data_IF_512873332033
#
_entry.id   IF_512873332033
#
_cell.length_a   1.000
_cell.length_b   1.000
_cell.length_c   1.000
_cell.angle_alpha   90.00
_cell.angle_beta   90.00
_cell.angle_gamma   90.00
#
_symmetry.space_group_name_H-M   'P 1'
#
loop_
_entity.id
_entity.type
_entity.pdbx_description
1 polymer ?
#
# COMPACT_ATOMS: atom_id res chain seq x y z
N UNK A 1 25.01 -6.97 0.27
CA UNK A 1 23.42 -6.25 1.14
C UNK A 1 22.44 -5.42 -0.11
N UNK A 2 21.70 -5.91 0.38
CA UNK A 2 20.41 -5.55 -0.57
C UNK A 2 20.41 -3.76 -0.34
N UNK A 3 20.23 -3.02 -1.26
CA UNK A 3 20.36 -1.72 -1.00
C UNK A 3 18.45 -1.63 -0.77
N UNK A 4 18.88 -0.53 -0.01
CA UNK A 4 16.99 0.09 0.36
C UNK A 4 16.88 0.82 -0.75
N UNK A 5 15.99 1.12 -0.92
CA UNK A 5 14.83 1.41 -2.08
C UNK A 5 14.38 2.58 -1.67
N UNK A 6 14.78 3.57 -2.65
CA UNK A 6 14.19 5.31 -2.85
C UNK A 6 12.39 5.29 -2.83
N UNK A 7 11.91 6.31 -2.17
CA UNK A 7 10.74 6.45 -2.15
C UNK A 7 10.10 6.62 -3.64
N UNK A 8 10.81 7.05 -4.50
CA UNK A 8 10.38 7.09 -6.26
C UNK A 8 10.21 5.77 -6.62
N UNK A 9 11.45 4.69 -6.33
CA UNK A 9 11.65 3.21 -6.84
C UNK A 9 10.75 2.58 -6.22
N UNK A 10 10.07 3.36 -4.83
CA UNK A 10 8.74 2.13 -4.29
C UNK A 10 7.63 2.36 -4.42
N UNK A 11 7.46 3.39 -5.01
CA UNK A 11 6.16 4.33 -5.83
C UNK A 11 6.08 3.41 -7.27
N UNK A 12 7.04 3.85 -8.23
CA UNK A 12 7.11 3.07 -9.27
C UNK A 12 6.64 1.69 -9.29
N UNK A 13 7.68 0.72 -8.69
CA UNK A 13 7.06 -0.65 -8.10
C UNK A 13 6.07 -0.86 -7.75
N UNK A 14 5.56 0.14 -7.06
CA UNK A 14 3.88 -0.18 -6.82
C UNK A 14 3.09 0.25 -8.09
N UNK A 15 3.27 1.42 -8.81
CA UNK A 15 2.63 1.58 -9.77
C UNK A 15 2.44 0.63 -10.94
N UNK A 16 3.78 0.03 -11.11
CA UNK A 16 3.68 -0.98 -11.90
C UNK A 16 3.40 -2.08 -11.47
N UNK A 17 3.30 -2.48 -10.65
CA UNK A 17 2.69 -4.03 -10.59
C UNK A 17 1.32 -3.67 -10.35
N UNK A 18 0.47 -2.68 -9.99
CA UNK A 18 -0.99 -2.82 -9.75
C UNK A 18 -1.54 -2.39 -11.79
N UNK A 19 -0.42 -1.18 -11.95
CA UNK A 19 -0.56 -0.83 -13.33
C UNK A 19 -0.81 -1.90 -14.36
N UNK A 20 -0.17 -2.94 -14.66
CA UNK A 20 0.12 -4.39 -15.15
C UNK A 20 -1.22 -5.01 -15.11
N UNK A 21 -1.58 -5.37 -14.16
CA UNK A 21 -2.91 -5.93 -13.76
C UNK A 21 -3.51 -5.23 -12.81
N UNK A 22 -4.56 -4.49 -12.47
CA UNK A 22 -5.42 -3.64 -11.64
C UNK A 22 -6.37 -4.48 -10.48
N UNK A 23 -6.47 -6.09 -10.93
CA UNK A 23 -7.08 -7.02 -10.66
C UNK A 23 -6.27 -7.63 -9.84
N UNK A 24 -4.78 -6.88 -9.54
CA UNK A 24 -3.83 -7.34 -8.18
C UNK A 24 -4.66 -6.57 -7.12
N UNK A 25 -5.06 -5.26 -7.47
CA UNK A 25 -5.49 -4.79 -5.87
C UNK A 25 -6.44 -5.42 -5.19
N UNK A 26 -6.58 -5.39 -3.60
CA UNK A 26 -6.97 -5.56 -2.71
C UNK A 26 -8.43 -5.45 -2.41
N UNK A 27 -9.44 -5.62 -3.61
CA UNK A 27 -10.81 -4.94 -3.45
C UNK A 27 -11.70 -5.83 -3.67
N UNK A 28 -12.43 -5.36 -2.80
CA UNK A 28 -14.33 -5.92 -3.06
C UNK A 28 -15.12 -5.68 -4.37
N UNK A 29 -15.03 -6.02 -5.20
CA UNK A 29 -15.54 -6.00 -6.73
C UNK A 29 -17.36 -5.62 -6.23
N UNK A 30 -18.12 -5.73 -5.33
CA UNK A 30 -18.88 -5.06 -5.84
C UNK A 30 -18.98 -3.99 -4.78
N UNK A 31 -18.60 -3.42 -3.45
CA UNK A 31 -18.58 -2.08 -3.00
C UNK A 31 -17.31 -1.57 -3.28
N UNK A 32 -16.47 -1.68 -4.01
CA UNK A 32 -15.19 -1.10 -4.05
C UNK A 32 -14.02 -1.16 -2.82
N UNK A 33 -14.51 -1.40 -1.91
CA UNK A 33 -14.26 -1.36 -0.58
C UNK A 33 -12.75 -1.81 -0.82
N UNK A 34 -11.34 -1.10 -0.08
CA UNK A 34 -10.48 -1.76 0.17
C UNK A 34 -9.96 -2.32 0.86
N UNK A 35 -9.24 -3.78 1.38
CA UNK A 35 -9.25 -4.74 1.89
C UNK A 35 -7.27 -4.49 2.39
N UNK A 36 -6.60 -4.66 3.00
CA UNK A 36 -5.55 -5.28 3.61
C UNK A 36 -4.91 -6.87 3.01
N UNK A 37 -5.97 -7.86 2.52
CA UNK A 37 -6.07 -8.93 1.95
C UNK A 37 -7.36 -9.52 1.71
N UNK A 38 -7.55 -9.97 0.38
CA UNK A 38 -8.37 -10.19 -0.11
C UNK A 38 -8.46 -11.19 -0.93
N UNK A 39 -8.73 -12.55 -1.31
CA UNK A 39 -8.71 -13.69 -1.72
C UNK A 39 -6.94 -13.85 -2.36
N UNK A 40 -6.06 -13.82 -1.67
CA UNK A 40 -4.82 -13.91 -1.86
C UNK A 40 -4.14 -12.60 -2.95
N UNK A 41 -4.99 -11.28 -2.96
CA UNK A 41 -4.58 -10.17 -3.24
C UNK A 41 -3.84 -9.17 -2.16
N UNK A 42 -3.11 -8.43 -2.15
CA UNK A 42 -2.19 -7.48 -0.58
C UNK A 42 -2.69 -6.18 -1.49
N UNK A 43 -2.62 -5.20 -0.58
CA UNK A 43 -3.16 -3.87 -0.63
C UNK A 43 -1.62 -3.33 -0.77
N UNK A 44 -1.14 -2.43 -1.06
CA UNK A 44 -0.05 -1.73 -1.52
C UNK A 44 0.99 -2.15 -0.44
N UNK A 45 0.93 -1.53 0.85
CA UNK A 45 1.14 -2.06 2.20
C UNK A 45 2.04 -3.42 2.46
N UNK A 46 0.77 -3.89 2.15
CA UNK A 46 0.67 -5.59 2.45
C UNK A 46 1.83 -6.43 1.73
N UNK A 47 1.76 -5.57 0.32
CA UNK A 47 2.98 -6.20 -0.31
C UNK A 47 4.38 -6.03 -0.03
N UNK A 48 4.52 -5.12 0.62
CA UNK A 48 6.19 -4.81 0.78
C UNK A 48 5.98 -5.17 2.48
N UNK A 49 5.36 -5.94 3.32
CA UNK A 49 5.46 -6.19 4.54
C UNK A 49 6.40 -7.89 4.20
N UNK A 50 7.39 -8.10 5.46
CA UNK A 50 8.12 -9.69 5.90
C UNK A 50 7.13 -10.10 5.83
N UNK A 51 7.37 -11.73 5.37
CA UNK A 51 6.21 -12.73 5.68
C UNK A 51 5.58 -13.11 6.57
N UNK A 52 6.41 -12.98 8.05
CA UNK A 52 6.16 -13.32 8.92
C UNK A 52 4.72 -12.10 9.64
N UNK A 53 4.33 -10.99 8.52
CA UNK A 53 3.33 -10.09 8.93
C UNK A 53 2.37 -10.19 8.11
N UNK A 54 2.83 -10.37 6.76
CA UNK A 54 1.86 -10.65 5.70
C UNK A 54 0.74 -11.97 6.28
N UNK A 55 1.48 -12.74 7.00
CA UNK A 55 -0.03 -13.86 7.48
C UNK A 55 -0.67 -13.69 8.67
N UNK A 56 -0.23 -12.65 8.87
CA UNK A 56 -1.40 -12.05 10.39
C UNK A 56 -2.41 -11.38 9.57
N UNK A 57 -3.80 -11.37 10.28
CA UNK A 57 -4.85 -10.49 9.84
C UNK A 57 -4.30 -9.28 10.02
N UNK A 58 -4.51 -8.21 9.23
CA UNK A 58 -4.31 -6.86 9.44
C UNK A 58 -5.83 -6.01 8.99
N UNK A 59 -5.96 -5.20 9.39
CA UNK A 59 -7.15 -4.34 9.31
C UNK A 59 -6.74 -2.96 9.20
N UNK A 60 -7.13 -1.55 8.74
CA UNK A 60 -7.81 -0.41 9.49
C UNK A 60 -8.47 -0.05 9.94
N UNK A 61 -8.64 0.32 10.71
CA UNK A 61 -10.22 1.04 11.48
C UNK A 61 -10.98 2.07 10.40
N UNK A 62 -11.71 1.79 10.14
CA UNK A 62 -12.77 2.81 9.25
C UNK A 62 -12.00 2.49 7.94
N UNK A 63 -12.48 3.47 7.01
CA UNK A 63 -12.33 3.67 5.41
C UNK A 63 -10.98 4.32 5.70
N UNK A 64 -10.19 4.58 5.75
CA UNK A 64 -9.12 5.85 5.58
C UNK A 64 -7.71 4.62 4.99
N UNK A 65 -6.44 5.21 5.17
CA UNK A 65 -5.37 4.41 4.10
C UNK A 65 -4.37 5.19 5.30
N UNK A 66 -4.83 5.66 6.25
CA UNK A 66 -4.22 6.51 7.64
C UNK A 66 -2.95 5.28 8.49
N UNK A 67 -1.66 5.08 8.45
CA UNK A 67 -1.26 4.05 9.58
C UNK A 67 -1.58 4.21 10.56
N UNK A 68 -1.66 5.10 10.92
CA UNK A 68 -2.41 5.32 13.04
C UNK A 68 -3.90 4.17 12.89
N UNK A 69 -4.58 3.81 11.54
CA UNK A 69 -5.88 3.07 11.80
C UNK A 69 -5.34 1.64 11.77
N UNK A 70 -4.38 1.20 11.34
CA UNK A 70 -3.65 -0.17 11.20
C UNK A 70 -3.60 -0.68 12.43
N UNK A 71 -4.29 -1.90 12.58
CA UNK A 71 -4.04 -3.05 13.52
C UNK A 71 -4.16 -4.37 13.24
N UNK A 72 -3.58 -5.20 14.03
CA UNK A 72 -3.71 -6.34 14.20
C UNK A 72 -4.66 -6.59 14.52
N UNK A 73 -5.87 -7.69 13.55
CA UNK A 73 -6.79 -8.20 13.81
C UNK A 73 -7.29 -8.84 14.73
N UNK A 74 -7.03 -9.93 15.36
CA UNK A 74 -6.48 -10.46 16.72
C UNK A 74 -6.92 -10.07 17.94
N UNK A 75 -5.74 -9.22 18.04
CA UNK A 75 -5.49 -8.41 19.43
C UNK A 75 -5.92 -7.12 19.59
N UNK A 76 -6.32 -6.71 18.29
CA UNK A 76 -6.38 -5.02 18.25
C UNK A 76 -5.04 -4.13 18.55
N UNK A 77 -4.30 -4.47 18.44
CA UNK A 77 -2.23 -4.27 18.72
C UNK A 77 -2.41 -2.89 18.12
N UNK A 78 -2.20 -1.98 17.76
CA UNK A 78 -2.11 -0.68 16.90
C UNK A 78 -0.47 -0.73 16.44
N UNK A 79 -0.73 -0.60 15.29
CA UNK A 79 0.49 -0.75 14.54
C UNK A 79 1.37 0.84 14.60
N UNK A 80 2.31 1.48 14.84
CA UNK A 80 3.16 2.73 14.78
C UNK A 80 2.50 3.11 16.08
N UNK A 81 1.69 2.85 16.96
CA UNK A 81 1.30 3.46 18.50
C UNK A 81 2.62 3.14 19.30
N UNK A 82 2.56 1.64 19.28
CA UNK A 82 3.40 0.95 20.21
C UNK A 82 4.56 0.65 20.18
N UNK A 83 5.18 -0.39 20.30
CA UNK A 83 6.49 -0.84 20.33
C UNK A 83 6.53 -1.50 18.77
N UNK A 84 5.83 -1.43 17.95
CA UNK A 84 5.70 -2.12 17.00
C UNK A 84 5.62 -1.06 15.82
N UNK A 85 6.06 -0.78 15.26
CA UNK A 85 6.16 -0.20 13.91
C UNK A 85 5.89 -0.38 12.82
N UNK A 86 5.42 0.51 11.76
CA UNK A 86 5.24 -0.38 10.33
C UNK A 86 6.35 -0.40 9.74
N UNK A 87 7.56 0.43 9.94
CA UNK A 87 9.02 0.54 9.88
C UNK A 87 9.64 -1.10 9.55
N UNK A 88 9.37 -1.50 10.97
CA UNK A 88 9.75 -3.02 11.63
C UNK A 88 9.05 -4.26 10.78
N UNK A 89 7.74 -3.46 10.37
CA UNK A 89 6.89 -4.80 9.56
C UNK A 89 7.42 -4.95 8.26
N UNK A 90 8.45 -4.50 7.67
CA UNK A 90 8.32 -4.03 6.22
C UNK A 90 9.33 -4.97 5.63
N UNK A 91 9.44 -5.97 4.23
CA UNK A 91 11.39 -6.22 4.10
C UNK A 91 11.89 -5.23 4.44
N UNK A 92 13.50 -5.24 4.79
CA UNK A 92 14.53 -4.50 4.67
C UNK A 92 14.91 -3.38 3.73
N UNK A 93 14.25 -3.68 1.91
CA UNK A 93 14.57 -2.89 1.70
C UNK A 93 13.64 -1.84 0.60
N UNK A 94 12.39 -1.99 1.82
CA UNK A 94 11.46 -0.72 1.77
C UNK A 94 11.68 0.09 2.81
N UNK A 95 12.32 -0.41 4.53
CA UNK A 95 12.43 0.25 5.46
C UNK A 95 13.11 2.01 5.21
N UNK A 96 13.12 2.33 6.24
CA UNK A 96 13.83 3.44 6.24
C UNK A 96 12.80 5.02 5.91
N UNK A 97 11.69 5.05 5.46
CA UNK A 97 11.09 6.20 4.90
C UNK A 97 9.84 6.85 5.96
N UNK A 98 9.30 7.70 5.82
CA UNK A 98 8.27 8.33 7.21
C UNK A 98 6.85 7.38 6.85
N UNK A 99 5.84 7.40 7.47
CA UNK A 99 4.92 6.86 7.34
C UNK A 99 3.75 7.69 6.56
N UNK A 100 3.82 8.95 6.26
CA UNK A 100 3.46 9.88 5.01
C UNK A 100 3.69 9.39 3.73
N UNK A 101 4.71 8.45 3.19
CA UNK A 101 4.90 7.95 1.91
C UNK A 101 4.03 6.38 1.62
N UNK A 102 3.69 5.71 2.99
CA UNK A 102 3.36 4.49 2.76
C UNK A 102 1.06 5.10 2.90
N UNK A 103 1.14 6.03 3.19
CA UNK A 103 -0.09 6.61 3.39
C UNK A 103 -0.47 7.05 1.61
N UNK A 104 0.75 7.72 1.50
CA UNK A 104 0.34 8.13 -0.18
C UNK A 104 0.44 6.95 -1.34
N UNK A 105 1.25 5.73 -1.01
CA UNK A 105 0.80 4.90 -1.63
C UNK A 105 0.14 3.56 -1.31
N UNK A 106 -0.62 4.13 -0.48
CA UNK A 106 -1.04 3.06 0.06
C UNK A 106 -3.31 3.45 -0.73
N UNK A 107 -2.87 5.10 -0.72
CA UNK A 107 -4.14 5.65 -1.16
C UNK A 107 -3.78 5.76 -2.70
N UNK A 108 -2.63 5.19 -3.21
CA UNK A 108 -2.90 4.97 -4.81
C UNK A 108 -3.61 3.60 -4.97
N UNK A 109 -3.72 2.85 -4.02
CA UNK A 109 -4.19 1.30 -4.35
C UNK A 109 -5.39 1.81 -4.03
N UNK A 110 -5.83 2.43 -3.05
CA UNK A 110 -7.18 2.02 -2.18
C UNK A 110 -8.30 3.36 -3.42
N UNK A 111 -8.05 4.09 -4.11
CA UNK A 111 -8.89 5.18 -4.73
C UNK A 111 -9.23 4.82 -5.87
N UNK A 112 -10.46 4.37 -6.05
CA UNK A 112 -11.01 3.34 -7.16
C UNK A 112 -10.97 4.44 -8.57
N UNK A 113 -10.85 5.93 -8.42
CA UNK A 113 -11.12 6.64 -9.66
C UNK A 113 -9.67 6.72 -10.43
N UNK A 114 -8.49 5.67 -9.61
CA UNK A 114 -7.06 5.78 -10.55
C UNK A 114 -6.96 4.55 -11.11
N UNK A 115 -7.93 3.63 -11.14
CA UNK A 115 -8.38 2.23 -11.83
C UNK A 115 -9.32 2.02 -12.64
N UNK A 116 -9.54 1.78 -13.77
CA UNK A 116 -10.48 1.23 -14.60
C UNK A 116 -10.57 -0.26 -14.73
N UNK A 117 -11.32 -1.04 -13.38
CA UNK A 117 -11.50 -2.25 -13.41
C UNK A 117 -11.81 -3.33 -14.34
N UNK A 118 -13.57 -2.21 -15.19
CA UNK A 118 -13.55 -3.57 -16.25
C UNK A 118 -12.57 -3.72 -17.53
N UNK A 119 -12.18 -2.85 -17.56
CA UNK A 119 -11.24 -2.59 -18.74
C UNK A 119 -9.88 -2.97 -18.30
N UNK A 120 -9.41 -3.16 -16.94
CA UNK A 120 -8.05 -4.07 -16.78
C UNK A 120 -6.97 -3.10 -16.61
N UNK A 121 -7.40 -1.83 -16.55
CA UNK A 121 -6.28 -0.71 -16.65
C UNK A 121 -6.29 0.45 -15.74
N UNK A 122 -4.58 1.42 -15.64
CA UNK A 122 -4.89 2.50 -15.01
C UNK A 122 -5.76 3.56 -16.07
N UNK A 123 -6.22 4.83 -14.86
CA UNK A 123 -7.33 5.38 -15.63
C UNK A 123 -5.86 7.10 -15.75
N UNK A 124 -6.42 7.81 -16.42
CA UNK A 124 -5.71 8.62 -16.50
C UNK A 124 -5.07 10.11 -15.53
N UNK A 125 -6.29 9.76 -14.72
CA UNK A 125 -6.29 10.69 -13.14
C UNK A 125 -5.53 9.48 -12.15
N UNK A 126 -5.20 8.34 -12.46
CA UNK A 126 -4.38 7.71 -11.84
C UNK A 126 -2.53 7.65 -12.18
N UNK A 127 -2.38 7.73 -13.70
CA UNK A 127 -1.32 8.11 -13.76
C UNK A 127 -1.01 9.18 -13.54
N UNK A 128 -1.91 10.52 -13.34
CA UNK A 128 -1.83 12.00 -13.35
C UNK A 128 -0.68 11.95 -11.56
N UNK A 129 -1.66 11.27 -10.84
CA UNK A 129 -1.26 10.87 -9.45
C UNK A 129 -0.17 10.38 -9.34
N UNK A 130 0.50 9.36 -10.03
CA UNK A 130 1.54 8.49 -9.96
C UNK A 130 2.56 9.73 -10.49
N UNK A 131 2.61 9.99 -11.49
CA UNK A 131 3.52 11.61 -11.53
C UNK A 131 3.73 12.52 -10.56
N UNK A 132 2.35 13.22 -10.14
CA UNK A 132 2.37 13.65 -8.66
C UNK A 132 3.39 13.26 -7.46
N UNK A 133 3.13 12.09 -7.81
CA UNK A 133 3.94 11.21 -6.55
C UNK A 133 5.36 11.34 -6.48
N UNK A 134 5.79 11.24 -8.27
CA UNK A 134 6.82 10.67 -8.48
C UNK A 134 8.00 12.23 -8.42
N UNK A 135 7.09 13.85 -8.12
CA UNK A 135 7.80 14.71 -8.04
C UNK A 135 7.77 15.03 -6.25
N UNK A 136 6.66 14.89 -5.59
CA UNK A 136 6.48 14.92 -4.62
C UNK A 136 7.58 14.38 -3.58
N UNK A 137 8.07 13.33 -4.25
CA UNK A 137 8.95 11.89 -3.24
C UNK A 137 10.55 12.13 -4.13
N UNK A 138 10.61 12.84 -4.80
CA UNK A 138 11.62 13.23 -5.35
C UNK A 138 13.06 13.76 -4.30
N UNK A 139 14.53 12.79 -4.21
CA UNK A 139 15.60 12.68 -4.02
C UNK A 139 14.84 12.15 -2.32
N UNK A 140 13.80 11.62 -1.80
CA UNK A 140 13.65 11.09 -0.53
C UNK A 140 13.92 9.50 -0.67
#
# INVERSE_FOLDING_TARGET
MKKKMTACEIIQETYNYYAKDPERRSVIRNTGNCLYNYEGRHCAIGRCLSLKWRKQDIMFRGNTSNISDMVLKNDYAEIGREDLTLNDMLMPRYRGHIDDLWEDIQNLHDNCRYWDMPNNRVTTDGHGRFETMMRNWEGV
#
